data_IF_835000941865
#
_entry.id   IF_835000941865
#
_cell.length_a   1.000
_cell.length_b   1.000
_cell.length_c   1.000
_cell.angle_alpha   90.00
_cell.angle_beta   90.00
_cell.angle_gamma   90.00
#
_symmetry.space_group_name_H-M   'P 1'
#
loop_
_entity.id
_entity.type
_entity.pdbx_description
1 polymer ?
#
# COMPACT_ATOMS: atom_id res chain seq x y z
N UNK A 1 34.89 25.21 -45.20
CA UNK A 1 33.49 24.78 -45.97
C UNK A 1 32.43 25.47 -44.91
N UNK A 2 31.95 26.35 -44.89
CA UNK A 2 30.69 26.58 -43.69
C UNK A 2 29.34 25.99 -44.32
N UNK A 3 29.32 24.64 -43.48
CA UNK A 3 27.58 24.58 -43.73
C UNK A 3 26.10 26.00 -43.52
N UNK A 4 25.56 25.67 -44.79
CA UNK A 4 24.58 26.70 -45.25
C UNK A 4 23.36 26.47 -43.69
N UNK A 5 23.20 27.67 -43.47
CA UNK A 5 22.33 27.70 -41.87
C UNK A 5 21.38 26.53 -41.41
N UNK A 6 20.41 26.33 -43.04
CA UNK A 6 19.37 25.76 -43.22
C UNK A 6 19.89 24.21 -42.75
N UNK A 7 21.21 23.50 -43.15
CA UNK A 7 21.80 22.44 -43.52
C UNK A 7 22.28 22.54 -41.86
N UNK A 8 22.80 22.61 -41.28
CA UNK A 8 23.12 23.16 -39.84
C UNK A 8 22.21 23.17 -38.85
N UNK A 9 20.68 23.74 -39.13
CA UNK A 9 19.73 23.45 -38.22
C UNK A 9 18.98 22.24 -38.53
N UNK A 10 18.86 21.25 -39.92
CA UNK A 10 18.38 19.64 -40.23
C UNK A 10 19.04 19.24 -39.10
N UNK A 11 21.12 19.09 -39.34
CA UNK A 11 21.27 18.32 -38.53
C UNK A 11 21.14 18.24 -36.85
N UNK A 12 20.47 19.85 -36.42
CA UNK A 12 20.77 19.46 -35.41
C UNK A 12 19.15 18.69 -34.46
N UNK A 13 18.27 19.26 -35.30
CA UNK A 13 16.85 18.75 -35.18
C UNK A 13 17.16 16.87 -35.02
N UNK A 14 17.91 16.50 -36.37
CA UNK A 14 18.04 14.98 -35.98
C UNK A 14 18.96 14.52 -35.13
N UNK A 15 19.69 15.08 -34.71
CA UNK A 15 20.92 14.77 -33.44
C UNK A 15 19.73 14.48 -31.91
N UNK A 16 19.05 16.20 -32.24
CA UNK A 16 18.31 15.96 -31.05
C UNK A 16 17.13 14.68 -30.79
N UNK A 17 16.36 14.60 -31.92
CA UNK A 17 15.76 13.22 -32.12
C UNK A 17 16.18 12.03 -31.71
N UNK A 18 17.76 11.81 -32.39
CA UNK A 18 18.19 10.37 -31.92
C UNK A 18 18.68 10.72 -30.56
N UNK A 19 18.91 12.03 -30.01
CA UNK A 19 19.07 11.93 -28.32
C UNK A 19 17.48 11.65 -27.32
N UNK A 20 16.72 11.88 -27.78
CA UNK A 20 15.40 11.65 -27.82
C UNK A 20 15.04 10.08 -27.12
N UNK A 21 14.79 10.02 -29.04
CA UNK A 21 14.91 8.26 -28.67
C UNK A 21 15.88 7.23 -27.93
N UNK A 22 17.16 7.59 -27.67
CA UNK A 22 18.34 6.98 -26.86
C UNK A 22 18.03 7.26 -25.32
N UNK A 23 17.44 8.06 -24.94
CA UNK A 23 17.22 8.41 -23.54
C UNK A 23 15.66 7.40 -23.17
N UNK A 24 14.82 7.31 -23.89
CA UNK A 24 13.77 6.43 -23.78
C UNK A 24 13.77 5.17 -24.04
N UNK A 25 14.81 4.61 -24.92
CA UNK A 25 15.47 3.17 -25.01
C UNK A 25 16.36 3.04 -23.59
N UNK A 26 16.44 4.09 -22.93
CA UNK A 26 17.66 3.63 -21.69
C UNK A 26 16.75 3.06 -21.00
N UNK A 27 15.15 4.11 -20.87
CA UNK A 27 14.45 3.48 -19.58
C UNK A 27 13.84 2.24 -20.00
N UNK A 28 13.80 1.97 -21.09
CA UNK A 28 12.77 0.35 -21.35
C UNK A 28 13.82 -0.37 -21.05
N UNK A 29 14.96 -0.15 -21.84
CA UNK A 29 16.08 -1.21 -21.38
C UNK A 29 16.48 -1.82 -20.54
N UNK A 30 16.91 -0.89 -19.41
CA UNK A 30 17.23 -1.90 -17.69
C UNK A 30 16.55 -3.07 -17.51
N UNK A 31 17.72 -4.16 -17.48
CA UNK A 31 18.55 -4.06 -17.23
C UNK A 31 19.55 -4.26 -18.40
N UNK A 32 18.89 -4.68 -19.69
CA UNK A 32 20.16 -5.34 -20.80
C UNK A 32 20.33 -4.07 -21.39
N UNK A 33 21.49 -4.01 -22.02
CA UNK A 33 21.82 -3.28 -23.24
C UNK A 33 21.08 -2.52 -24.48
N UNK A 34 21.22 -1.48 -25.01
CA UNK A 34 20.67 -0.94 -26.15
C UNK A 34 20.83 -2.10 -26.79
N UNK A 35 20.15 -3.11 -27.88
CA UNK A 35 20.91 -3.51 -29.14
C UNK A 35 21.41 -2.62 -30.14
N UNK A 36 22.71 -3.13 -30.81
CA UNK A 36 23.03 -2.25 -31.57
C UNK A 36 22.40 -2.04 -33.00
N UNK A 37 22.26 -1.17 -33.58
CA UNK A 37 20.67 -0.69 -34.51
C UNK A 37 21.77 0.21 -35.73
N UNK A 38 21.33 0.15 -37.17
CA UNK A 38 21.55 1.08 -37.95
C UNK A 38 21.19 2.60 -37.95
N UNK A 39 21.81 3.42 -37.90
CA UNK A 39 21.74 5.12 -37.46
C UNK A 39 20.66 5.58 -39.28
N UNK A 40 19.60 5.13 -39.43
CA UNK A 40 18.63 5.66 -40.66
C UNK A 40 18.07 6.30 -40.22
N UNK A 41 17.40 7.21 -41.38
CA UNK A 41 16.38 8.47 -41.12
C UNK A 41 15.33 7.18 -41.02
N UNK A 42 15.19 6.02 -42.01
CA UNK A 42 14.14 5.20 -41.83
C UNK A 42 13.82 4.85 -40.36
N UNK A 43 15.31 4.53 -39.56
CA UNK A 43 15.24 3.76 -38.69
C UNK A 43 14.32 4.71 -37.17
N UNK A 44 15.13 5.73 -37.80
CA UNK A 44 14.74 6.96 -37.05
C UNK A 44 12.63 7.14 -36.67
N UNK A 45 12.76 7.36 -37.74
CA UNK A 45 11.40 7.77 -37.97
C UNK A 45 10.42 6.15 -37.29
N UNK A 46 10.61 5.16 -37.84
CA UNK A 46 10.25 3.77 -37.62
C UNK A 46 9.88 4.30 -35.64
N UNK A 47 11.11 4.34 -34.63
CA UNK A 47 11.06 4.46 -33.36
C UNK A 47 10.51 5.55 -33.20
N UNK A 48 10.60 6.72 -33.45
CA UNK A 48 10.08 7.79 -33.43
C UNK A 48 8.45 7.86 -33.00
N UNK A 49 7.95 6.68 -34.11
CA UNK A 49 6.42 6.62 -34.67
C UNK A 49 6.14 5.59 -33.23
N UNK A 50 7.19 4.54 -33.00
CA UNK A 50 7.09 3.42 -31.82
C UNK A 50 6.77 4.31 -30.27
N UNK A 51 8.05 5.52 -30.34
CA UNK A 51 7.37 6.09 -29.25
C UNK A 51 6.36 6.73 -28.76
N UNK A 52 5.87 7.49 -30.16
CA UNK A 52 4.71 7.92 -29.74
C UNK A 52 3.25 7.09 -29.60
N UNK A 53 3.48 5.95 -30.06
CA UNK A 53 2.56 5.21 -29.70
C UNK A 53 2.90 4.08 -28.54
N UNK A 54 3.95 4.20 -27.78
CA UNK A 54 4.18 3.63 -26.62
C UNK A 54 3.79 4.87 -25.32
N UNK A 55 4.10 6.05 -25.80
CA UNK A 55 3.09 7.21 -24.56
C UNK A 55 1.90 7.08 -25.03
N UNK A 56 1.18 6.45 -25.94
CA UNK A 56 -0.18 6.80 -26.34
C UNK A 56 -0.69 5.65 -25.57
N UNK A 57 -0.32 4.32 -25.51
CA UNK A 57 -0.27 2.99 -25.10
C UNK A 57 -0.33 3.27 -23.33
N UNK A 58 0.47 3.67 -22.82
CA UNK A 58 0.63 4.11 -21.20
C UNK A 58 -0.12 5.09 -21.10
N UNK A 59 -0.78 5.97 -21.54
CA UNK A 59 -1.38 7.01 -21.48
C UNK A 59 -2.55 6.43 -21.09
N UNK A 60 -3.42 5.54 -22.25
CA UNK A 60 -4.46 4.49 -22.31
C UNK A 60 -4.34 3.71 -21.21
N UNK A 61 -3.71 2.81 -20.75
CA UNK A 61 -3.16 2.04 -19.50
C UNK A 61 -3.40 2.83 -18.22
N UNK A 62 -2.70 4.08 -17.83
CA UNK A 62 -3.08 4.93 -17.05
C UNK A 62 -4.59 5.89 -16.55
N UNK A 63 -5.47 5.84 -17.89
CA UNK A 63 -6.36 5.84 -17.71
C UNK A 63 -7.70 5.06 -17.56
N UNK A 64 -7.17 3.62 -17.73
CA UNK A 64 -8.07 2.25 -17.80
C UNK A 64 -7.78 2.54 -15.93
N UNK A 65 -6.57 2.62 -15.84
CA UNK A 65 -6.22 2.30 -14.30
C UNK A 65 -7.27 3.21 -13.48
N UNK A 66 -7.02 4.17 -13.91
CA UNK A 66 -7.96 5.72 -13.09
C UNK A 66 -9.53 5.15 -12.84
N UNK A 67 -10.04 4.67 -14.08
CA UNK A 67 -11.71 4.41 -14.39
C UNK A 67 -11.47 3.43 -13.36
N UNK A 68 -10.68 2.32 -13.07
CA UNK A 68 -10.98 1.18 -12.19
C UNK A 68 -10.62 1.46 -10.84
N UNK A 69 -9.92 2.52 -10.70
CA UNK A 69 -10.19 2.94 -9.17
C UNK A 69 -11.58 3.93 -8.95
N UNK A 70 -11.87 4.67 -10.21
CA UNK A 70 -13.53 5.67 -9.85
C UNK A 70 -14.36 4.30 -9.61
N UNK A 71 -14.58 3.41 -10.37
CA UNK A 71 -15.42 2.31 -10.53
C UNK A 71 -15.20 1.26 -8.68
N UNK A 72 -14.23 1.48 -8.08
CA UNK A 72 -13.75 0.86 -7.29
C UNK A 72 -14.58 2.09 -6.18
N UNK A 73 -14.36 2.83 -6.20
CA UNK A 73 -14.58 3.89 -5.04
C UNK A 73 -16.53 4.20 -4.98
N UNK A 74 -17.12 4.08 -6.44
CA UNK A 74 -18.26 4.21 -6.57
C UNK A 74 -18.54 2.95 -6.16
N UNK A 75 -18.32 1.68 -5.97
CA UNK A 75 -18.82 0.53 -5.39
C UNK A 75 -18.69 0.02 -3.94
N UNK A 76 -17.42 0.74 -3.22
CA UNK A 76 -17.64 1.17 -1.85
C UNK A 76 -18.58 1.97 -1.37
N UNK A 77 -18.92 3.28 -2.12
CA UNK A 77 -19.90 4.33 -1.73
C UNK A 77 -21.19 3.59 -1.51
N UNK A 78 -21.31 3.17 -2.59
CA UNK A 78 -22.47 1.62 -3.17
C UNK A 78 -22.74 0.93 -1.68
N UNK A 79 -21.70 0.07 -1.19
CA UNK A 79 -22.13 -0.45 -0.36
C UNK A 79 -22.33 0.29 1.18
N UNK A 80 -22.14 1.27 1.55
CA UNK A 80 -21.96 2.02 2.93
C UNK A 80 -23.71 2.51 2.94
N UNK A 81 -24.68 2.20 2.01
CA UNK A 81 -26.03 2.72 1.97
C UNK A 81 -26.34 1.24 2.01
N UNK A 82 -25.98 -0.15 1.90
CA UNK A 82 -26.49 -1.19 2.13
C UNK A 82 -26.34 -1.98 3.18
N UNK A 83 -26.07 -1.59 4.17
CA UNK A 83 -26.01 -2.09 5.43
C UNK A 83 -27.24 -2.62 5.71
N UNK A 84 -27.24 -3.81 5.29
CA UNK A 84 -28.38 -5.17 5.67
C UNK A 84 -27.20 -6.37 5.77
N UNK A 85 -27.57 -7.42 6.57
CA UNK A 85 -26.37 -8.07 7.07
C UNK A 85 -26.13 -9.38 6.17
N UNK A 86 -26.32 -9.72 4.92
CA UNK A 86 -26.17 -10.68 3.72
C UNK A 86 -25.03 -11.01 3.66
N UNK A 87 -23.88 -10.04 4.21
CA UNK A 87 -22.37 -9.99 3.69
C UNK A 87 -21.33 -11.48 3.25
N UNK A 88 -22.21 -12.76 4.19
CA UNK A 88 -20.98 -13.16 4.51
C UNK A 88 -21.16 -14.44 3.11
N UNK A 89 -22.03 -14.35 2.74
CA UNK A 89 -22.08 -15.79 1.34
C UNK A 89 -21.62 -15.22 0.27
N UNK A 90 -21.74 -13.30 0.16
CA UNK A 90 -20.92 -12.71 -1.05
C UNK A 90 -19.69 -12.65 -1.09
N UNK A 91 -19.12 -12.42 0.24
CA UNK A 91 -17.63 -12.60 0.72
C UNK A 91 -17.17 -13.87 0.28
N UNK A 92 -17.70 -14.74 0.54
CA UNK A 92 -17.38 -16.50 0.55
C UNK A 92 -17.88 -16.64 -1.06
N UNK A 93 -18.75 -16.30 -1.49
CA UNK A 93 -18.81 -16.70 -3.06
C UNK A 93 -17.45 -16.15 -3.96
N UNK A 94 -17.18 -14.69 -3.55
CA UNK A 94 -16.07 -13.98 -3.87
C UNK A 94 -15.01 -14.66 -3.95
N UNK A 95 -14.63 -15.12 -2.81
CA UNK A 95 -13.51 -16.06 -1.57
C UNK A 95 -13.45 -17.44 -2.91
N UNK A 96 -14.17 -17.66 -3.09
CA UNK A 96 -14.26 -19.28 -4.11
C UNK A 96 -13.99 -18.76 -6.00
N UNK A 97 -14.74 -17.28 -6.19
CA UNK A 97 -14.34 -17.29 -7.10
C UNK A 97 -12.89 -16.74 -7.65
N UNK A 98 -12.62 -16.01 -6.35
CA UNK A 98 -10.80 -15.81 -6.46
C UNK A 98 -10.39 -16.74 -6.18
N UNK A 99 -10.50 -17.45 -5.49
CA UNK A 99 -9.79 -19.10 -5.17
C UNK A 99 -10.11 -20.11 -6.70
N UNK A 100 -11.18 -19.98 -7.58
CA UNK A 100 -11.31 -20.86 -8.77
C UNK A 100 -10.13 -19.80 -10.30
N UNK A 101 -10.30 -18.65 -9.97
CA UNK A 101 -9.20 -17.61 -10.72
C UNK A 101 -7.42 -17.87 -10.75
N UNK A 102 -7.65 -18.18 -9.80
CA UNK A 102 -6.01 -18.28 -9.23
C UNK A 102 -5.41 -19.39 -10.31
N UNK A 103 -4.25 -19.33 -10.58
CA UNK A 103 -3.35 -20.31 -11.46
C UNK A 103 -3.13 -21.27 -10.49
N UNK A 104 -2.79 -22.71 -10.74
CA UNK A 104 -2.39 -23.34 -10.02
C UNK A 104 -1.03 -23.75 -9.20
N UNK A 105 -0.39 -22.96 -9.60
CA UNK A 105 1.22 -22.75 -9.57
C UNK A 105 0.88 -21.42 -8.03
N UNK A 106 0.22 -20.94 -8.21
CA UNK A 106 0.08 -19.73 -7.12
C UNK A 106 -0.60 -20.15 -6.00
N UNK A 107 -1.64 -21.39 -5.84
CA UNK A 107 -2.18 -21.75 -4.92
C UNK A 107 -1.39 -22.65 -4.34
N UNK A 108 -0.58 -23.51 -4.83
CA UNK A 108 0.62 -24.22 -4.11
C UNK A 108 1.45 -23.33 -3.51
N UNK A 109 1.77 -22.21 -4.12
CA UNK A 109 2.41 -20.81 -2.68
C UNK A 109 1.95 -20.53 -2.10
N UNK A 110 0.37 -20.07 -2.11
CA UNK A 110 -0.33 -19.85 -0.77
C UNK A 110 -0.49 -20.75 0.20
N UNK A 111 -0.62 -22.30 -0.12
CA UNK A 111 -0.47 -23.20 1.10
C UNK A 111 0.77 -23.18 1.29
N UNK A 112 1.97 -23.20 0.64
CA UNK A 112 3.01 -23.54 1.30
C UNK A 112 3.32 -21.95 2.56
N UNK A 113 2.92 -20.82 1.62
CA UNK A 113 2.94 -19.87 2.71
C UNK A 113 2.46 -19.54 3.74
N UNK A 114 1.13 -19.88 3.78
CA UNK A 114 -0.25 -20.17 4.84
C UNK A 114 0.66 -21.71 5.65
N UNK A 115 0.74 -22.52 5.28
CA UNK A 115 1.59 -23.80 5.91
C UNK A 115 2.93 -23.17 6.83
N UNK A 116 3.59 -21.80 5.97
CA UNK A 116 4.96 -22.03 6.94
C UNK A 116 4.41 -20.65 8.01
N UNK A 117 3.67 -19.65 7.50
CA UNK A 117 3.14 -18.83 8.22
C UNK A 117 1.91 -19.33 9.77
N UNK A 118 1.57 -20.70 9.60
CA UNK A 118 1.09 -20.95 10.49
C UNK A 118 2.03 -22.27 11.51
N UNK A 119 3.13 -22.76 11.02
CA UNK A 119 4.13 -23.25 11.46
C UNK A 119 4.78 -22.31 12.05
N UNK A 120 5.35 -20.81 12.09
CA UNK A 120 5.69 -19.35 12.68
C UNK A 120 4.51 -19.10 13.75
N UNK A 121 3.46 -19.57 13.85
CA UNK A 121 2.89 -18.69 14.29
C UNK A 121 2.04 -17.37 14.56
N UNK A 122 2.61 -16.55 13.37
CA UNK A 122 1.58 -15.73 12.77
C UNK A 122 0.27 -15.48 12.78
N UNK A 123 -0.26 -15.33 14.05
CA UNK A 123 -1.82 -14.98 14.30
C UNK A 123 -2.12 -13.44 14.59
N UNK A 124 -3.36 -12.84 13.74
CA UNK A 124 -4.38 -11.80 13.43
C UNK A 124 -2.84 -10.39 13.38
N UNK A 125 -3.17 -10.02 12.38
CA UNK A 125 -3.79 -8.25 12.67
C UNK A 125 -3.98 -7.53 11.16
N UNK A 126 -5.40 -7.35 11.37
CA UNK A 126 -6.40 -6.66 10.23
C UNK A 126 -5.61 -5.88 8.78
N UNK A 127 -5.72 -6.26 7.89
CA UNK A 127 -6.30 -5.95 6.59
C UNK A 127 -5.81 -4.74 5.62
N UNK A 128 -4.76 -4.15 6.17
CA UNK A 128 -3.53 -3.44 5.07
C UNK A 128 -2.06 -3.77 5.94
N UNK A 129 -2.06 -3.62 6.76
CA UNK A 129 -0.22 -3.55 6.87
C UNK A 129 0.14 -5.29 7.26
N UNK A 130 -0.81 -6.15 6.92
CA UNK A 130 -0.53 -7.49 7.24
C UNK A 130 0.20 -8.24 6.22
N UNK A 131 0.50 -7.59 4.97
CA UNK A 131 1.58 -8.77 3.70
C UNK A 131 3.43 -8.26 4.33
N UNK A 132 3.06 -6.63 4.70
CA UNK A 132 4.54 -6.13 5.11
C UNK A 132 5.14 -7.05 6.95
N UNK A 133 4.41 -6.82 7.21
CA UNK A 133 4.52 -7.44 9.10
C UNK A 133 4.68 -8.92 8.88
N UNK A 134 3.94 -9.89 7.73
CA UNK A 134 3.96 -11.09 7.63
C UNK A 134 5.49 -11.63 7.13
N UNK A 135 5.73 -10.92 5.65
CA UNK A 135 6.79 -10.93 5.53
C UNK A 135 8.12 -10.30 6.12
N UNK A 136 7.78 -9.36 7.22
CA UNK A 136 9.16 -8.96 7.74
C UNK A 136 9.18 -10.16 9.15
N UNK A 137 8.08 -10.44 9.68
CA UNK A 137 8.08 -11.06 10.91
C UNK A 137 9.14 -12.90 9.98
N UNK A 138 8.46 -13.95 8.65
CA UNK A 138 9.09 -14.59 8.49
C UNK A 138 10.64 -14.28 8.25
N UNK A 139 10.80 -12.99 7.43
CA UNK A 139 12.24 -12.58 7.27
C UNK A 139 13.32 -12.92 9.33
N UNK A 140 12.61 -11.58 9.75
CA UNK A 140 13.35 -11.96 10.93
C UNK A 140 13.45 -13.49 11.77
N UNK A 141 12.22 -14.46 11.54
CA UNK A 141 12.32 -15.42 12.15
C UNK A 141 13.02 -16.68 11.44
N UNK A 142 12.95 -16.69 9.59
CA UNK A 142 13.98 -17.63 9.38
C UNK A 142 15.43 -17.31 9.84
N UNK A 143 16.20 -16.36 9.81
CA UNK A 143 17.77 -15.88 10.61
C UNK A 143 17.52 -16.05 12.11
N UNK A 144 16.53 -16.28 13.23
CA UNK A 144 16.43 -16.28 14.25
C UNK A 144 16.16 -17.96 14.58
N UNK A 145 15.27 -18.81 14.26
CA UNK A 145 15.47 -20.34 14.16
C UNK A 145 16.62 -21.03 14.15
N UNK A 146 17.64 -20.85 12.95
CA UNK A 146 19.10 -20.74 12.53
C UNK A 146 19.78 -20.83 13.54
N UNK A 147 19.34 -19.72 14.70
CA UNK A 147 20.04 -19.03 15.73
C UNK A 147 20.12 -20.09 17.04
N UNK A 148 18.53 -20.04 17.17
CA UNK A 148 17.75 -20.79 18.31
C UNK A 148 18.63 -22.18 18.42
N UNK A 149 18.30 -23.30 17.36
CA UNK A 149 19.19 -24.26 17.19
C UNK A 149 19.93 -24.11 17.10
N UNK A 150 21.15 -23.75 16.39
CA UNK A 150 22.74 -23.66 16.81
C UNK A 150 22.83 -23.54 18.67
N UNK A 151 22.19 -22.60 19.21
CA UNK A 151 22.02 -22.53 20.24
C UNK A 151 22.04 -23.50 21.45
N UNK A 152 20.38 -24.25 21.07
CA UNK A 152 20.35 -25.67 21.79
C UNK A 152 21.50 -26.42 21.11
N UNK A 153 21.72 -27.13 20.33
CA UNK A 153 23.10 -27.98 19.77
C UNK A 153 23.70 -27.82 20.72
N UNK A 154 24.88 -26.50 20.52
CA UNK A 154 25.75 -26.50 21.52
C UNK A 154 25.39 -26.54 23.44
N UNK A 155 24.03 -26.23 24.00
CA UNK A 155 23.71 -26.13 25.00
C UNK A 155 23.75 -28.07 25.03
N UNK A 156 23.19 -29.08 23.90
CA UNK A 156 23.21 -30.38 24.00
C UNK A 156 24.86 -30.84 23.68
N UNK A 157 25.48 -30.18 23.42
CA UNK A 157 27.03 -30.58 23.25
C UNK A 157 27.87 -30.62 24.46
N UNK A 158 27.35 -29.44 25.36
CA UNK A 158 27.53 -29.17 26.47
C UNK A 158 27.52 -30.08 27.30
N UNK A 159 26.19 -30.23 27.39
CA UNK A 159 25.76 -31.48 28.49
C UNK A 159 25.89 -32.50 28.42
N UNK A 160 26.71 -33.43 26.89
CA UNK A 160 26.93 -34.70 26.76
C UNK A 160 28.48 -34.45 27.29
N UNK A 161 29.18 -33.15 27.11
CA UNK A 161 30.89 -33.26 27.74
C UNK A 161 30.61 -33.24 29.06
N UNK A 162 29.74 -32.46 30.07
CA UNK A 162 29.28 -32.62 31.01
C UNK A 162 28.90 -34.04 31.85
N UNK A 163 28.70 -35.05 31.33
CA UNK A 163 28.10 -35.93 31.70
C UNK A 163 29.54 -36.96 31.23
N UNK A 164 29.80 -36.68 30.08
CA UNK A 164 31.26 -37.77 30.26
C UNK A 164 32.00 -37.19 31.15
N UNK A 165 32.31 -35.84 31.38
CA UNK A 165 33.40 -35.75 32.73
C UNK A 165 33.35 -36.16 34.07
N UNK A 166 31.78 -36.11 34.57
CA UNK A 166 31.28 -36.84 35.32
C UNK A 166 31.29 -38.42 35.27
N UNK A 167 30.94 -38.92 34.25
CA UNK A 167 31.50 -40.45 34.03
C UNK A 167 32.72 -40.83 34.26
N UNK A 168 33.65 -39.65 33.62
CA UNK A 168 35.41 -39.66 34.17
C UNK A 168 35.21 -39.83 35.59
N UNK A 169 35.10 -38.92 36.03
CA UNK A 169 35.54 -38.52 37.89
C UNK A 169 34.72 -39.58 38.72
N UNK A 170 33.42 -40.54 38.39
CA UNK A 170 32.96 -41.38 38.90
C UNK A 170 33.69 -42.89 38.74
N UNK A 171 34.43 -42.79 37.39
CA UNK A 171 34.97 -43.91 37.06
C UNK A 171 36.91 -43.98 37.74
N UNK A 172 37.14 -42.61 38.24
CA UNK A 172 37.84 -42.36 38.84
C UNK A 172 38.05 -42.21 40.19
N UNK A 173 37.29 -42.84 40.71
CA UNK A 173 36.33 -42.98 42.67
C UNK A 173 36.54 -44.62 42.82
N UNK A 174 37.61 -45.28 42.74
CA UNK A 174 37.20 -46.39 43.95
C UNK A 174 37.19 -46.47 45.45
N UNK A 175 36.08 -45.92 45.73
CA UNK A 175 35.62 -46.47 46.74
C UNK A 175 36.32 -45.38 48.18
N UNK A 176 34.96 -44.52 48.53
CA UNK A 176 35.54 -44.80 50.05
C UNK A 176 34.29 -43.73 50.75
N UNK A 177 33.52 -44.17 51.90
CA UNK A 177 32.22 -43.65 52.40
C UNK A 177 32.27 -42.40 53.42
N UNK A 178 31.61 -42.29 54.04
CA UNK A 178 30.79 -41.29 55.08
C UNK A 178 31.35 -39.86 54.85
N UNK A 179 30.40 -39.16 55.22
CA UNK A 179 29.84 -38.67 56.55
C UNK A 179 29.51 -37.21 56.60
N UNK A 180 27.71 -37.13 57.04
CA UNK A 180 27.86 -36.28 57.98
C UNK A 180 28.23 -34.91 58.27
N UNK A 181 27.13 -33.91 58.01
CA UNK A 181 27.10 -32.66 59.14
C UNK A 181 26.14 -31.54 58.25
N UNK A 182 24.60 -31.07 58.69
CA UNK A 182 24.20 -30.84 59.75
C UNK A 182 24.66 -29.41 60.47
N UNK A 183 23.51 -28.67 60.18
CA UNK A 183 23.55 -26.99 60.73
C UNK A 183 22.44 -26.33 60.01
N UNK A 184 21.21 -26.50 60.39
CA UNK A 184 20.60 -25.18 61.21
C UNK A 184 20.79 -23.81 60.49
N UNK A 185 19.78 -23.14 60.39
CA UNK A 185 18.30 -22.94 60.62
C UNK A 185 17.59 -21.46 60.77
N UNK A 186 16.39 -21.52 60.29
CA UNK A 186 15.88 -20.33 60.57
C UNK A 186 16.01 -19.27 59.40
N UNK A 187 15.19 -18.42 58.68
CA UNK A 187 13.36 -18.57 58.97
C UNK A 187 12.95 -17.17 59.22
N UNK A 188 12.02 -16.88 57.99
CA UNK A 188 11.33 -15.65 58.00
C UNK A 188 11.44 -14.46 57.30
N UNK A 189 10.73 -14.19 56.36
CA UNK A 189 10.27 -12.63 55.44
C UNK A 189 9.13 -12.04 55.62
N UNK A 190 7.65 -10.96 55.05
CA UNK A 190 8.60 -9.80 54.48
C UNK A 190 8.00 -8.52 55.57
N UNK A 191 7.89 -7.71 54.70
CA UNK A 191 6.55 -6.73 54.30
C UNK A 191 6.82 -5.73 54.76
N UNK A 192 6.56 -4.44 54.15
CA UNK A 192 6.13 -3.90 52.48
C UNK A 192 5.72 -2.05 52.72
N UNK A 193 5.52 -2.31 51.49
CA UNK A 193 4.93 -0.78 51.46
C UNK A 193 5.50 0.56 51.09
N UNK A 194 6.16 1.15 49.90
CA UNK A 194 5.14 1.97 48.92
C UNK A 194 4.97 3.74 49.74
N UNK A 195 5.18 4.47 49.05
CA UNK A 195 4.76 4.86 47.66
C UNK A 195 5.16 6.77 47.70
N UNK A 196 5.81 7.54 46.64
CA UNK A 196 4.93 8.35 46.18
C UNK A 196 5.83 9.99 47.00
N UNK A 197 6.25 11.00 46.37
CA UNK A 197 6.09 11.73 46.02
C UNK A 197 6.76 12.81 45.34
N UNK A 198 7.12 13.52 44.05
CA UNK A 198 7.03 15.33 43.70
C UNK A 198 8.37 16.20 43.88
N UNK A 199 8.97 16.45 43.28
CA UNK A 199 9.52 17.64 43.25
C UNK A 199 8.85 18.95 43.29
N UNK A 200 9.03 20.37 42.82
CA UNK A 200 10.37 20.55 43.59
C UNK A 200 11.02 22.07 44.17
N UNK A 201 11.81 23.08 44.02
CA UNK A 201 12.13 24.16 42.66
C UNK A 201 14.05 24.44 42.72
N UNK A 202 14.19 25.06 41.33
CA UNK A 202 14.58 26.09 40.83
C UNK A 202 16.19 26.68 41.04
N UNK A 203 17.31 26.28 40.78
CA UNK A 203 18.30 27.94 40.05
C UNK A 203 19.18 27.95 40.80
N UNK A 204 20.61 28.27 40.44
CA UNK A 204 21.69 27.98 40.78
C UNK A 204 22.35 29.57 42.08
N UNK A 205 22.97 29.12 42.66
CA UNK A 205 23.99 30.59 42.91
C UNK A 205 25.69 30.23 43.28
N UNK A 206 26.83 30.53 42.70
CA UNK A 206 28.17 30.53 42.08
C UNK A 206 28.34 30.73 43.71
N UNK A 207 29.96 29.82 43.34
CA UNK A 207 30.86 30.75 44.53
C UNK A 207 30.73 30.00 45.80
N UNK A 208 31.80 29.65 46.59
CA UNK A 208 32.98 30.08 46.04
C UNK A 208 34.16 28.93 47.17
N UNK A 209 35.04 27.97 47.16
CA UNK A 209 35.79 26.97 47.64
C UNK A 209 36.54 28.29 48.84
N UNK A 210 35.95 27.41 50.36
CA UNK A 210 37.64 26.76 50.97
C UNK A 210 38.01 25.66 51.43
N UNK A 211 38.89 25.24 51.15
CA UNK A 211 39.35 24.01 51.82
C UNK A 211 39.30 23.92 53.17
N UNK A 212 38.78 22.70 53.84
CA UNK A 212 39.11 22.07 55.24
C UNK A 212 39.30 20.86 55.23
N UNK A 213 40.27 19.92 55.55
CA UNK A 213 40.59 18.64 55.95
C UNK A 213 39.82 18.09 56.83
N UNK A 214 38.53 17.28 56.35
CA UNK A 214 38.13 15.73 56.83
C UNK A 214 37.76 14.61 55.75
N UNK A 215 38.11 13.33 56.16
CA UNK A 215 38.12 12.43 55.30
C UNK A 215 36.58 11.79 55.18
N UNK A 216 36.09 12.19 54.14
CA UNK A 216 35.07 11.36 53.21
C UNK A 216 34.65 11.51 52.14
N UNK A 217 35.58 11.03 51.07
CA UNK A 217 36.20 11.78 49.27
C UNK A 217 35.27 10.67 48.54
N UNK A 218 34.84 9.69 48.73
CA UNK A 218 34.77 8.45 47.84
C UNK A 218 32.88 9.08 46.64
N UNK A 219 31.69 9.31 47.42
CA UNK A 219 30.86 9.32 46.76
C UNK A 219 30.29 10.95 46.43
N UNK A 220 30.99 12.21 46.97
CA UNK A 220 30.60 13.27 45.78
C UNK A 220 31.06 13.73 44.58
N UNK A 221 32.20 13.13 44.28
CA UNK A 221 33.27 13.34 43.14
C UNK A 221 32.21 12.77 42.17
N UNK A 222 31.86 10.92 42.50
CA UNK A 222 31.13 9.98 41.54
C UNK A 222 30.12 10.71 41.15
N UNK A 223 29.05 10.95 42.05
CA UNK A 223 27.75 12.01 41.77
C UNK A 223 27.82 13.04 41.15
N UNK A 224 28.84 14.17 41.22
CA UNK A 224 29.43 15.44 40.38
C UNK A 224 29.71 14.57 39.10
N UNK A 225 30.29 13.90 38.28
CA UNK A 225 30.78 13.48 37.73
C UNK A 225 29.68 12.99 36.71
N UNK A 226 28.62 11.95 37.41
CA UNK A 226 27.33 11.34 36.81
C UNK A 226 26.32 12.09 36.04
N UNK A 227 26.12 13.51 36.87
CA UNK A 227 25.64 15.04 36.79
C UNK A 227 26.47 15.73 35.49
N UNK A 228 27.34 15.85 35.47
CA UNK A 228 28.09 16.31 33.83
C UNK A 228 27.96 15.50 32.71
N UNK A 229 27.99 13.68 33.32
CA UNK A 229 27.95 12.96 31.83
C UNK A 229 26.47 13.42 31.82
N UNK A 230 25.57 13.52 32.27
CA UNK A 230 24.11 13.88 31.87
C UNK A 230 23.70 14.92 31.38
N UNK A 231 24.58 15.80 31.78
CA UNK A 231 24.40 17.09 31.53
C UNK A 231 25.31 17.06 29.93
N UNK A 232 26.46 16.62 29.69
CA UNK A 232 26.32 16.70 28.11
C UNK A 232 25.57 15.42 27.04
N UNK A 233 25.05 14.65 27.64
CA UNK A 233 24.06 13.99 27.16
C UNK A 233 23.02 14.31 26.57
N UNK A 234 22.38 15.43 27.84
CA UNK A 234 21.63 15.85 27.35
C UNK A 234 21.43 17.36 26.21
N UNK A 235 22.88 17.86 26.16
CA UNK A 235 22.93 18.68 25.40
C UNK A 235 23.40 18.50 24.14
N UNK A 236 23.88 17.20 23.58
CA UNK A 236 23.99 16.46 22.55
C UNK A 236 22.49 15.96 21.63
N UNK A 237 21.61 15.11 22.88
CA UNK A 237 19.96 15.33 22.02
C UNK A 237 19.44 16.58 21.76
N UNK A 238 19.40 17.66 22.78
CA UNK A 238 18.98 18.95 22.59
C UNK A 238 19.87 19.66 21.26
N UNK A 239 20.74 18.95 21.06
CA UNK A 239 21.18 19.64 19.36
C UNK A 239 21.26 18.57 18.32
N UNK A 240 20.65 17.35 18.38
CA UNK A 240 20.27 16.63 17.54
C UNK A 240 18.39 16.86 17.24
N UNK A 241 17.81 17.38 18.15
CA UNK A 241 16.79 17.39 17.96
C UNK A 241 16.40 19.17 17.16
N UNK A 242 17.29 20.09 17.89
CA UNK A 242 17.35 20.95 16.86
C UNK A 242 18.05 21.21 15.17
N UNK A 243 18.40 20.26 15.16
CA UNK A 243 18.93 19.90 13.73
C UNK A 243 17.61 19.29 12.88
N UNK A 244 16.78 18.33 13.49
CA UNK A 244 15.67 17.67 12.96
C UNK A 244 14.66 18.25 12.88
N UNK A 245 14.45 19.69 14.13
CA UNK A 245 13.31 20.74 13.61
C UNK A 245 13.71 21.26 12.34
N UNK A 246 15.23 22.08 11.90
CA UNK A 246 15.41 22.49 11.18
C UNK A 246 15.23 21.99 9.98
N UNK A 247 15.83 20.54 10.04
CA UNK A 247 15.30 19.72 8.52
C UNK A 247 13.72 20.02 8.49
N UNK A 248 12.99 19.63 9.43
CA UNK A 248 11.58 19.66 8.94
C UNK A 248 10.97 21.03 8.66
N UNK A 249 11.25 21.95 9.27
CA UNK A 249 10.79 23.36 9.10
C UNK A 249 11.19 23.47 7.03
N UNK A 250 12.60 23.28 6.84
CA UNK A 250 13.08 22.54 5.45
C UNK A 250 11.89 22.24 4.60
N UNK A 251 11.78 20.70 5.09
CA UNK A 251 10.71 19.97 4.45
C UNK A 251 9.13 20.55 4.50
N UNK A 252 9.00 20.87 5.13
CA UNK A 252 7.81 21.50 4.82
C UNK A 252 7.44 22.91 4.40
N UNK A 253 8.51 23.97 4.43
CA UNK A 253 8.84 24.94 3.27
C UNK A 253 8.79 24.41 1.93
N UNK A 254 9.75 23.18 1.50
CA UNK A 254 9.40 22.83 0.37
C UNK A 254 8.35 21.76 -0.19
N UNK A 255 7.66 21.74 0.72
CA UNK A 255 5.97 21.18 0.28
C UNK A 255 4.94 22.41 0.05
N UNK A 256 5.21 23.16 0.61
CA UNK A 256 4.09 24.18 0.60
C UNK A 256 4.72 25.21 -0.49
N UNK A 257 6.13 24.89 -1.37
CA UNK A 257 6.76 25.60 -2.23
C UNK A 257 6.43 24.67 -3.07
N UNK A 258 6.06 23.58 -3.33
CA UNK A 258 5.45 22.75 -4.41
C UNK A 258 3.55 22.70 -4.52
N UNK A 259 3.15 22.82 -3.33
CA UNK A 259 1.51 23.08 -3.36
C UNK A 259 1.59 24.18 -3.80
N UNK A 260 1.64 25.29 -4.01
CA UNK A 260 2.09 26.73 -4.29
C UNK A 260 2.01 26.93 -6.04
N UNK A 261 3.13 25.59 -6.18
CA UNK A 261 3.44 25.57 -7.63
C UNK A 261 2.52 24.75 -8.57
N UNK A 262 2.13 23.43 -7.75
CA UNK A 262 0.85 22.77 -8.13
C UNK A 262 -0.09 23.51 -8.19
N UNK A 263 -0.80 24.39 -7.57
CA UNK A 263 -1.19 24.92 -7.38
C UNK A 263 -1.39 26.48 -8.81
N UNK A 264 -0.35 26.94 -8.90
CA UNK A 264 0.04 27.82 -10.15
C UNK A 264 -0.70 27.24 -11.60
N UNK A 265 -0.09 25.74 -11.26
CA UNK A 265 -0.16 25.19 -12.66
C UNK A 265 -1.59 24.44 -12.44
N UNK A 266 -2.44 24.51 -12.14
CA UNK A 266 -3.69 24.20 -11.79
C UNK A 266 -4.52 25.23 -12.89
N UNK A 267 -4.02 25.13 -14.10
CA UNK A 267 -4.78 26.21 -14.98
C UNK A 267 -5.45 25.17 -15.81
N UNK A 268 -5.36 23.87 -15.84
CA UNK A 268 -5.72 22.61 -16.52
C UNK A 268 -6.68 21.67 -15.64
N UNK A 269 -6.27 21.56 -13.97
CA UNK A 269 -6.98 20.83 -12.84
C UNK A 269 -8.40 21.47 -12.59
N UNK A 270 -9.33 20.27 -13.19
CA UNK A 270 -11.14 20.90 -12.77
C UNK A 270 -10.91 21.14 -11.52
N UNK A 271 -11.83 22.70 -10.98
CA UNK A 271 -11.81 22.80 -9.44
C UNK A 271 -13.10 21.99 -8.83
N UNK A 272 -13.33 21.85 -7.87
CA UNK A 272 -14.24 20.86 -7.42
C UNK A 272 -15.79 21.64 -8.02
N UNK A 273 -15.78 22.99 -8.03
CA UNK A 273 -16.93 23.76 -8.60
C UNK A 273 -17.02 23.09 -10.25
N UNK A 274 -16.10 23.27 -10.92
CA UNK A 274 -16.25 22.22 -12.23
C UNK A 274 -16.39 21.14 -12.17
N UNK A 275 -16.17 19.90 -10.98
CA UNK A 275 -16.57 18.85 -11.16
C UNK A 275 -18.11 18.57 -10.25
N UNK A 276 -18.87 19.90 -9.56
CA UNK A 276 -20.04 19.39 -9.48
C UNK A 276 -20.72 20.19 -10.49
N UNK A 277 -20.52 21.20 -11.21
CA UNK A 277 -21.09 21.52 -12.70
C UNK A 277 -21.23 19.88 -13.50
N UNK A 278 -20.29 19.36 -14.30
CA UNK A 278 -19.91 18.34 -14.74
C UNK A 278 -21.11 17.25 -14.21
N UNK A 279 -21.30 17.46 -12.70
CA UNK A 279 -21.86 16.00 -12.31
C UNK A 279 -23.23 16.47 -12.79
N UNK A 280 -23.90 17.46 -12.49
CA UNK A 280 -25.28 18.04 -12.74
C UNK A 280 -25.30 18.12 -14.13
N UNK A 281 -24.78 18.02 -15.26
CA UNK A 281 -24.93 17.87 -16.60
C UNK A 281 -25.22 16.35 -16.93
N UNK A 282 -24.39 15.85 -16.11
CA UNK A 282 -24.21 14.13 -16.63
C UNK A 282 -25.90 13.73 -15.94
N UNK A 283 -26.18 13.97 -14.90
CA UNK A 283 -27.34 13.83 -14.30
C UNK A 283 -28.56 14.23 -15.26
N UNK A 284 -28.47 15.29 -15.84
CA UNK A 284 -29.88 16.05 -16.83
C UNK A 284 -29.45 15.01 -17.91
N UNK A 285 -28.33 14.40 -18.44
CA UNK A 285 -28.12 13.47 -19.48
C UNK A 285 -28.93 12.56 -19.38
N UNK A 286 -28.46 11.88 -18.54
CA UNK A 286 -29.34 10.73 -18.11
C UNK A 286 -30.68 10.92 -18.09
N UNK A 287 -31.04 11.95 -17.07
CA UNK A 287 -32.57 12.14 -17.02
C UNK A 287 -33.23 12.32 -18.55
N UNK A 288 -32.53 12.97 -19.46
CA UNK A 288 -33.00 12.67 -21.15
C UNK A 288 -32.79 11.63 -21.94
N UNK A 289 -31.48 10.73 -21.51
CA UNK A 289 -31.96 9.07 -22.04
C UNK A 289 -32.56 8.35 -21.42
N UNK A 290 -32.81 8.62 -20.30
CA UNK A 290 -33.95 7.60 -19.41
C UNK A 290 -35.31 7.77 -20.56
N UNK A 291 -35.82 9.17 -20.66
CA UNK A 291 -36.96 9.82 -21.11
C UNK A 291 -36.81 9.14 -22.54
N UNK A 292 -36.25 9.15 -23.33
CA UNK A 292 -35.64 8.55 -24.66
C UNK A 292 -35.80 6.94 -24.65
N UNK A 293 -35.13 6.58 -23.66
CA UNK A 293 -35.84 4.87 -23.37
C UNK A 293 -36.82 4.14 -23.29
N UNK A 294 -37.52 5.62 -22.30
CA UNK A 294 -39.40 5.10 -21.96
C UNK A 294 -40.18 5.31 -23.76
N UNK A 295 -39.69 6.47 -23.97
CA UNK A 295 -40.10 6.60 -25.40
C UNK A 295 -39.86 5.38 -26.74
N UNK A 296 -38.36 4.59 -27.04
CA UNK A 296 -38.24 3.75 -27.73
C UNK A 296 -38.74 2.84 -27.17
N UNK A 297 -38.89 2.28 -26.24
CA UNK A 297 -39.91 1.01 -25.44
C UNK A 297 -40.99 1.24 -26.23
N UNK A 298 -42.06 2.16 -26.20
CA UNK A 298 -43.61 3.05 -26.77
C UNK A 298 -43.10 2.08 -28.48
N UNK A 299 -42.38 2.07 -28.80
CA UNK A 299 -42.23 1.71 -30.41
C UNK A 299 -41.54 0.37 -30.75
N UNK A 300 -41.38 -0.27 -29.60
CA UNK A 300 -41.12 -1.68 -29.53
C UNK A 300 -42.02 -2.76 -30.33
N UNK A 301 -41.65 -2.89 -31.47
CA UNK A 301 -42.95 -3.76 -32.77
C UNK A 301 -42.50 -2.98 -34.17
N UNK A 302 -41.96 -1.75 -33.94
CA UNK A 302 -42.18 -0.90 -35.34
C UNK A 302 -40.88 -1.08 -35.88
N UNK A 303 -40.38 -2.01 -37.51
CA UNK A 303 -39.44 -1.41 -38.18
C UNK A 303 -38.54 -0.57 -37.92
N UNK A 304 -37.18 -0.19 -38.12
CA UNK A 304 -36.53 0.69 -37.77
C UNK A 304 -36.57 1.94 -38.91
N UNK A 305 -37.18 1.63 -40.07
CA UNK A 305 -37.33 2.63 -41.21
C UNK A 305 -38.72 3.00 -41.08
N UNK A 306 -38.88 4.54 -41.64
CA UNK A 306 -39.80 4.95 -41.00
C UNK A 306 -40.98 4.65 -42.26
N UNK A 307 -40.92 4.42 -43.54
CA UNK A 307 -41.54 3.97 -44.22
C UNK A 307 -42.58 3.01 -44.19
N UNK A 308 -41.21 2.13 -43.82
CA UNK A 308 -41.61 0.52 -43.01
C UNK A 308 -42.78 0.28 -41.93
N UNK A 309 -42.37 1.35 -41.10
CA UNK A 309 -43.32 1.50 -39.79
C UNK A 309 -44.51 1.86 -40.01
N UNK A 310 -44.79 3.22 -41.01
CA UNK A 310 -45.95 3.65 -41.40
C UNK A 310 -46.86 2.33 -42.18
N UNK A 311 -46.15 1.71 -43.39
CA UNK A 311 -46.77 0.71 -43.93
C UNK A 311 -47.59 -0.61 -43.37
N UNK A 312 -46.70 -0.90 -41.98
CA UNK A 312 -46.98 -1.25 -40.57
C UNK A 312 -48.10 -1.24 -39.77
N UNK A 313 -48.19 0.04 -39.66
CA UNK A 313 -49.31 1.12 -38.78
C UNK A 313 -50.55 0.83 -39.79
N UNK A 314 -50.48 1.60 -41.34
CA UNK A 314 -51.44 1.37 -41.89
C UNK A 314 -52.30 -0.26 -42.01
N UNK A 315 -51.38 -1.15 -42.04
CA UNK A 315 -51.90 -2.34 -41.98
C UNK A 315 -52.70 -2.82 -40.80
N UNK A 316 -52.27 -2.31 -39.51
CA UNK A 316 -52.96 -2.31 -38.39
C UNK A 316 -54.38 -2.23 -38.15
N UNK A 317 -54.25 -0.26 -38.61
CA UNK A 317 -55.43 0.32 -38.72
C UNK A 317 -56.59 -0.29 -39.55
N UNK A 318 -56.39 -1.01 -40.83
CA UNK A 318 -56.87 -1.75 -41.39
C UNK A 318 -57.61 -2.85 -41.19
N UNK A 319 -57.26 -3.47 -40.30
CA UNK A 319 -57.20 -4.65 -39.76
C UNK A 319 -58.32 -4.12 -38.18
N UNK A 320 -57.82 -3.32 -37.72
CA UNK A 320 -58.57 -2.82 -36.44
C UNK A 320 -59.94 -2.23 -37.04
N UNK A 321 -60.01 -1.00 -38.50
CA UNK A 321 -61.29 -0.95 -38.89
C UNK A 321 -62.36 -1.98 -39.54
N UNK A 322 -61.72 -3.46 -40.29
CA UNK A 322 -62.41 -3.95 -39.85
C UNK A 322 -63.00 -5.10 -39.37
N UNK A 323 -62.21 -5.28 -38.02
CA UNK A 323 -62.71 -5.69 -36.54
C UNK A 323 -63.81 -4.97 -36.00
N UNK A 324 -64.12 -3.74 -35.93
CA UNK A 324 -64.86 -2.89 -36.46
C UNK A 324 -66.04 -2.88 -36.78
N UNK A 325 -66.17 -2.75 -37.90
CA UNK A 325 -67.23 -2.72 -38.52
C UNK A 325 -67.83 -4.49 -38.84
N UNK A 326 -67.07 -5.53 -38.28
CA UNK A 326 -67.63 -7.02 -37.98
C UNK A 326 -68.04 -7.34 -37.00
N UNK A 327 -67.97 -6.03 -35.85
CA UNK A 327 -68.49 -6.08 -34.38
C UNK A 327 -69.38 -5.94 -34.63
N UNK A 328 -69.49 -3.90 -35.77
CA UNK A 328 -71.14 -3.35 -35.72
C UNK A 328 -72.14 -4.28 -36.31
N UNK A 329 -71.68 -4.90 -37.19
CA UNK A 329 -72.76 -5.67 -38.33
C UNK A 329 -73.20 -6.86 -36.89
N UNK A 330 -72.76 -7.46 -36.26
CA UNK A 330 -73.10 -8.48 -35.29
C UNK A 330 -73.51 -8.01 -34.32
N UNK A 331 -73.65 -6.21 -33.91
CA UNK A 331 -74.53 -5.64 -32.98
C UNK A 331 -76.03 -5.46 -33.63
N UNK A 332 -75.17 -5.31 -34.94
CA UNK A 332 -77.10 -5.00 -35.80
C UNK A 332 -77.87 -5.83 -35.87
N UNK A 333 -77.10 -7.09 -36.16
CA UNK A 333 -78.04 -8.29 -36.21
C UNK A 333 -78.31 -8.58 -34.90
N UNK A 334 -78.15 -8.32 -33.39
CA UNK A 334 -78.24 -8.14 -32.12
C UNK A 334 -79.93 -7.21 -31.76
N UNK A 335 -79.37 -6.60 -32.59
CA UNK A 335 -80.48 -5.11 -32.38
C UNK A 335 -82.21 -5.56 -32.86
N UNK A 336 -82.48 -6.19 -33.75
CA UNK A 336 -82.92 -6.56 -34.71
C UNK A 336 -83.50 -8.23 -34.75
#
# INVERSE_FOLDING_TARGET
MQASPSKARAEALESHSWSLVLTWLSTLCHPSPIPSFERDATTLQALQKLMTENITAEKLRDLLFLAQIEELVFHEDGRVQQDKPSSANEAESLLHLLASSLPASSKASLDSLSASAVLLGCFHSATSTLQTSILESLQSQILSLPRQTFTLATHLSLNSNIRQEISQLKGDLPGASSSNGQGRGGRVVPDSDAATSLSPPRTPIISTFPNDDDDDEGGISESYSSLHAKTLQDQLETKQLALKCAEYTDRIAGLERQASFRNASSDGRPTLADIAHKQTLIDQRRRQVETLETKILEFHGLPPDIASSRAEVQRAQGELDGLKRRRDEMFERLSS
#
